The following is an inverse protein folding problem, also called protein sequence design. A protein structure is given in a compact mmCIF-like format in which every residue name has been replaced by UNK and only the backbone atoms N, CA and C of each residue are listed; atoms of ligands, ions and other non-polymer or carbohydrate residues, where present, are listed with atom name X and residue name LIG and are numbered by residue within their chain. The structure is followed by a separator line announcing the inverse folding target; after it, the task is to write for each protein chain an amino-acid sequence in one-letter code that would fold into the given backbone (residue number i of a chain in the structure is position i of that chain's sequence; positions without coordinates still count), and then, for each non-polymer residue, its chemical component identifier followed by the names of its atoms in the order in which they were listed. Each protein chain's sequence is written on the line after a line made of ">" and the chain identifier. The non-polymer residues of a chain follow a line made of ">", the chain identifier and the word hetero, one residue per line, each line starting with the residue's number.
data_IF_603970304960
#
_entry.id   IF_603970304960
#
_cell.length_a   1.000
_cell.length_b   1.000
_cell.length_c   1.000
_cell.angle_alpha   90.00
_cell.angle_beta   90.00
_cell.angle_gamma   90.00
#
_symmetry.space_group_name_H-M   'P 1'
#
loop_
_entity.id
_entity.type
_entity.pdbx_description
1 polymer ?
#
# COMPACT_ATOMS: atom_id res chain seq x y z
N UNK A 1 -10.52 -2.32 -27.48
CA UNK A 1 -9.56 -2.75 -27.30
C UNK A 1 -8.50 -1.49 -26.09
N UNK A 2 -8.60 -1.90 -24.85
CA UNK A 2 -7.56 -1.00 -23.96
C UNK A 2 -6.84 -1.22 -23.62
N UNK A 3 -5.75 -0.97 -24.81
CA UNK A 3 -4.67 -1.23 -24.79
C UNK A 3 -4.01 -0.27 -23.60
N UNK A 4 -2.77 -1.25 -23.17
CA UNK A 4 -1.36 -1.03 -22.33
C UNK A 4 -1.54 0.14 -20.99
N UNK A 5 -1.65 -0.03 -20.16
CA UNK A 5 -0.71 0.15 -19.32
C UNK A 5 -0.35 1.46 -18.70
N UNK A 6 -1.18 2.34 -19.11
CA UNK A 6 -1.62 3.61 -18.55
C UNK A 6 -1.66 3.86 -17.12
N UNK A 7 -0.25 4.15 -16.38
CA UNK A 7 -0.05 4.17 -15.23
C UNK A 7 -1.09 4.94 -14.68
N UNK A 8 -2.09 4.65 -13.53
CA UNK A 8 -3.46 5.00 -13.32
C UNK A 8 -2.78 6.32 -12.26
N UNK A 9 -2.26 7.22 -13.09
CA UNK A 9 -1.65 8.18 -12.48
C UNK A 9 -2.64 9.24 -12.02
N UNK A 10 -2.87 10.33 -11.30
CA UNK A 10 -3.80 11.25 -10.91
C UNK A 10 -3.42 12.44 -10.71
N UNK A 11 -2.63 13.03 -11.76
CA UNK A 11 -2.03 14.56 -11.65
C UNK A 11 -0.41 14.51 -11.89
N UNK A 12 0.24 15.83 -11.94
CA UNK A 12 1.60 15.81 -11.56
C UNK A 12 2.55 15.71 -11.09
N UNK A 13 2.02 15.18 -9.77
CA UNK A 13 2.67 14.59 -7.96
C UNK A 13 3.27 13.26 -8.33
N UNK A 14 3.37 12.54 -9.08
CA UNK A 14 3.60 11.40 -9.14
C UNK A 14 2.78 10.10 -8.81
N UNK A 15 1.67 10.68 -7.62
CA UNK A 15 0.74 9.76 -6.70
C UNK A 15 -0.07 8.88 -7.90
N UNK A 16 0.04 7.78 -7.60
CA UNK A 16 -0.82 6.62 -8.21
C UNK A 16 -2.54 7.20 -7.71
N UNK A 17 -3.72 6.54 -8.54
CA UNK A 17 -4.63 5.98 -8.24
C UNK A 17 -4.91 5.33 -6.63
N UNK A 18 -3.85 4.59 -6.52
CA UNK A 18 -3.65 4.12 -4.78
C UNK A 18 -3.39 4.89 -4.11
N UNK A 19 -2.32 5.83 -3.81
CA UNK A 19 -1.79 7.01 -3.40
C UNK A 19 -3.48 7.83 -3.24
N UNK A 20 -4.10 8.14 -4.23
CA UNK A 20 -5.12 9.10 -3.89
C UNK A 20 -6.28 8.45 -3.77
N UNK A 21 -6.53 6.91 -3.59
CA UNK A 21 -7.37 6.51 -2.66
C UNK A 21 -7.23 6.39 -1.26
N UNK A 22 -5.70 6.47 -0.59
CA UNK A 22 -6.21 5.72 0.97
C UNK A 22 -5.30 7.22 1.05
N UNK A 23 -5.29 8.02 0.97
CA UNK A 23 -4.75 9.27 0.94
C UNK A 23 -5.78 10.00 1.33
N UNK A 24 -7.19 9.52 0.99
CA UNK A 24 -8.77 10.75 1.58
C UNK A 24 -8.91 10.69 3.30
N UNK A 25 -9.17 11.61 3.14
CA UNK A 25 -9.77 12.46 4.83
C UNK A 25 -10.71 10.98 5.50
N UNK A 26 -11.72 10.41 4.75
CA UNK A 26 -12.55 9.49 5.20
C UNK A 26 -12.60 8.04 4.40
N UNK A 27 -12.61 7.55 5.06
CA UNK A 27 -12.62 5.76 4.41
C UNK A 27 -13.94 4.84 4.73
N UNK A 28 -14.14 4.41 3.69
CA UNK A 28 -15.08 2.81 3.95
C UNK A 28 -14.02 1.79 3.37
N UNK A 29 -13.69 1.05 4.16
CA UNK A 29 -12.99 -0.07 4.13
C UNK A 29 -12.98 -0.94 3.27
N UNK A 30 -14.47 -1.43 3.37
CA UNK A 30 -15.11 -2.37 2.78
C UNK A 30 -14.97 -2.22 0.95
N UNK A 31 -15.49 -0.56 0.79
CA UNK A 31 -15.57 -0.29 -0.52
C UNK A 31 -14.08 0.14 -0.75
N UNK A 32 -13.39 0.58 -0.10
CA UNK A 32 -11.52 1.20 -0.65
C UNK A 32 -11.13 -0.29 -1.11
N UNK A 33 -11.38 -1.00 -0.20
CA UNK A 33 -10.84 -2.44 -0.56
C UNK A 33 -11.38 -3.25 -1.90
N UNK A 34 -12.84 -2.98 -2.21
CA UNK A 34 -13.06 -3.39 -3.60
C UNK A 34 -12.37 -2.40 -4.52
N UNK A 35 -11.99 -1.20 -4.55
CA UNK A 35 -11.73 -0.04 -5.23
C UNK A 35 -10.32 -0.93 -5.87
N UNK A 36 -9.64 -0.43 -4.59
CA UNK A 36 -8.26 -1.15 -4.96
C UNK A 36 -7.82 -2.39 -5.60
N UNK A 37 -8.46 -3.47 -5.13
CA UNK A 37 -8.85 -4.99 -5.83
C UNK A 37 -8.60 -4.60 -7.40
N UNK A 38 -9.73 -3.81 -8.02
CA UNK A 38 -10.34 -3.65 -8.92
C UNK A 38 -8.90 -2.99 -9.92
N UNK A 39 -8.17 -1.97 -9.25
CA UNK A 39 -6.74 -0.65 -9.36
C UNK A 39 -5.73 -1.88 -9.76
N UNK A 40 -5.69 -2.90 -8.79
CA UNK A 40 -4.66 -3.63 -8.78
C UNK A 40 -4.66 -4.90 -9.89
N UNK A 41 -5.97 -5.32 -10.30
CA UNK A 41 -6.46 -6.12 -11.21
C UNK A 41 -6.06 -5.54 -12.53
N UNK A 42 -6.44 -4.02 -12.51
CA UNK A 42 -6.16 -3.60 -13.45
C UNK A 42 -4.75 -3.01 -13.94
N UNK A 43 -3.79 -3.62 -13.21
CA UNK A 43 -2.23 -3.39 -12.87
C UNK A 43 -1.86 -2.33 -12.81
N UNK A 44 -2.47 -1.36 -11.36
CA UNK A 44 -1.61 -0.72 -10.45
C UNK A 44 -0.80 -1.12 -9.96
N UNK A 45 0.21 -0.53 -10.45
CA UNK A 45 1.73 -0.84 -9.26
C UNK A 45 1.40 -0.34 -7.49
N UNK A 46 1.41 -1.80 -6.73
CA UNK A 46 1.56 -1.21 -5.33
C UNK A 46 2.34 -1.08 -4.44
N UNK A 47 3.56 -0.66 -5.60
CA UNK A 47 5.05 -0.35 -5.16
C UNK A 47 5.19 0.60 -5.83
N UNK A 48 4.45 1.29 -6.27
CA UNK A 48 4.93 2.96 -6.76
C UNK A 48 5.11 3.70 -5.91
N UNK A 49 6.28 4.77 -6.52
CA UNK A 49 6.64 5.72 -5.85
C UNK A 49 5.96 7.25 -5.69
N UNK A 50 5.25 7.80 -4.92
CA UNK A 50 4.89 9.16 -5.22
C UNK A 50 6.19 10.04 -5.05
N UNK A 51 5.76 11.64 -5.21
CA UNK A 51 7.26 12.13 -5.48
C UNK A 51 7.93 12.84 -4.31
N UNK A 52 7.40 12.11 -3.03
CA UNK A 52 8.22 11.83 -1.55
C UNK A 52 9.24 10.16 -1.45
N UNK A 53 8.77 9.78 -2.35
CA UNK A 53 9.52 8.14 -2.67
C UNK A 53 8.38 7.36 -1.86
N UNK A 54 7.29 7.67 -1.40
CA UNK A 54 6.47 6.92 -0.47
C UNK A 54 5.73 5.42 -1.37
N UNK A 55 5.27 4.84 -1.05
CA UNK A 55 4.73 3.54 -1.53
C UNK A 55 3.10 3.68 -1.44
N UNK A 56 2.16 3.10 -1.53
CA UNK A 56 1.13 3.77 -1.18
C UNK A 56 0.36 3.38 -0.07
N UNK A 57 0.99 1.99 0.18
CA UNK A 57 0.84 0.88 1.17
C UNK A 57 1.18 1.95 2.67
N UNK A 58 1.61 2.91 2.82
CA UNK A 58 2.17 4.01 4.00
C UNK A 58 1.12 4.82 4.32
N UNK A 59 -0.03 5.25 3.01
CA UNK A 59 -1.13 5.63 3.53
C UNK A 59 -1.99 4.96 4.77
N UNK A 60 -2.26 3.72 3.63
CA UNK A 60 -2.95 2.80 4.91
C UNK A 60 -2.83 2.10 6.08
N UNK A 61 -1.46 2.57 6.16
CA UNK A 61 -0.53 2.53 7.77
C UNK A 61 -1.46 3.75 8.61
N UNK A 62 -1.50 4.99 7.85
CA UNK A 62 -1.51 6.01 8.68
C UNK A 62 -2.85 6.35 9.16
N UNK A 63 -3.89 5.13 8.43
CA UNK A 63 -5.20 5.20 9.07
C UNK A 63 -5.65 5.06 10.30
N UNK A 64 -6.65 5.57 10.71
CA UNK A 64 -7.36 5.79 12.11
C UNK A 64 -7.73 4.38 12.49
N UNK A 65 -7.95 3.24 11.29
CA UNK A 65 -8.51 2.08 11.90
C UNK A 65 -7.68 0.90 12.33
N UNK A 66 -8.13 0.14 13.43
CA UNK A 66 -7.31 -0.89 13.74
C UNK A 66 -6.84 -2.27 12.63
N UNK A 67 -5.96 -2.87 12.59
CA UNK A 67 -5.43 -3.96 12.27
C UNK A 67 -6.34 -5.05 11.51
N UNK A 68 -6.96 -5.07 12.16
CA UNK A 68 -7.80 -6.11 11.85
C UNK A 68 -9.15 -5.80 10.86
N UNK A 69 -9.61 -4.42 11.15
CA UNK A 69 -10.37 -3.57 10.53
C UNK A 69 -9.69 -3.34 8.65
N UNK A 70 -8.52 -3.29 8.55
CA UNK A 70 -7.87 -3.33 7.42
C UNK A 70 -7.34 -4.46 6.93
N UNK A 71 -7.49 -5.19 7.42
CA UNK A 71 -7.24 -7.00 7.07
C UNK A 71 -7.55 -6.99 5.50
N UNK A 72 -8.53 -7.03 4.78
CA UNK A 72 -9.35 -6.70 3.88
C UNK A 72 -8.59 -5.87 2.27
N UNK A 73 -8.06 -4.59 2.92
CA UNK A 73 -6.85 -3.97 2.06
C UNK A 73 -5.46 -4.68 2.32
N UNK A 74 -5.04 -4.89 3.78
CA UNK A 74 -3.81 -5.26 3.96
C UNK A 74 -3.50 -7.05 2.91
N UNK A 75 -4.93 -7.77 3.02
CA UNK A 75 -4.61 -9.08 2.33
C UNK A 75 -4.03 -8.95 0.41
N UNK A 76 -4.74 -7.60 0.12
CA UNK A 76 -4.61 -7.05 -1.58
C UNK A 76 -2.98 -7.28 -1.28
N UNK A 77 -2.26 -6.83 -0.58
CA UNK A 77 -1.16 -6.58 -1.06
C UNK A 77 -0.07 -8.06 -0.58
N UNK A 78 -0.45 -8.58 0.37
CA UNK A 78 0.24 -9.92 0.83
C UNK A 78 -0.02 -11.49 -0.18
N UNK A 79 -1.00 -11.00 -0.81
CA UNK A 79 -1.32 -11.85 -1.79
C UNK A 79 -0.83 -11.60 -3.14
N UNK A 80 0.48 -10.93 -2.97
CA UNK A 80 1.15 -10.69 -4.99
C UNK A 80 2.12 -10.83 -3.97
N UNK A 81 2.80 -11.53 -4.71
CA UNK A 81 4.70 -11.86 -4.88
C UNK A 81 5.62 -11.02 -5.09
N UNK A 82 5.56 -10.27 -5.60
CA UNK A 82 6.24 -8.83 -5.41
C UNK A 82 5.83 -7.69 -4.74
N UNK A 83 5.25 -7.92 -3.49
CA UNK A 83 4.70 -6.59 -2.50
C UNK A 83 6.35 -6.27 -1.81
N UNK A 84 6.87 -4.83 -1.90
CA UNK A 84 7.97 -4.48 -1.13
C UNK A 84 7.93 -3.79 0.19
N UNK A 85 7.72 -3.92 1.40
CA UNK A 85 7.44 -3.41 2.46
C UNK A 85 8.70 -3.24 3.00
N UNK A 86 9.87 -2.97 2.01
CA UNK A 86 11.49 -2.60 2.51
C UNK A 86 11.53 -1.58 1.43
N UNK A 87 11.24 -1.08 0.71
CA UNK A 87 11.27 0.20 -0.27
C UNK A 87 11.08 1.58 0.49
N UNK A 88 12.52 2.16 0.98
CA UNK A 88 12.33 3.22 1.22
C UNK A 88 12.04 4.41 0.89
N UNK A 89 11.47 5.54 1.27
CA UNK A 89 10.92 6.80 0.82
C UNK A 89 12.11 7.88 0.72
N UNK A 90 12.25 8.82 0.40
CA UNK A 90 13.27 9.98 0.59
C UNK A 90 13.63 10.38 1.93
N UNK A 91 13.14 10.15 2.75
CA UNK A 91 13.04 10.51 3.55
C UNK A 91 13.48 9.13 4.92
N UNK A 92 14.24 7.82 4.28
CA UNK A 92 14.18 6.91 4.72
C UNK A 92 13.21 6.06 5.57
N UNK A 93 12.39 6.01 5.06
CA UNK A 93 10.69 5.56 5.59
C UNK A 93 10.67 4.36 4.78
N UNK A 94 10.59 3.46 4.95
CA UNK A 94 9.57 1.54 4.41
C UNK A 94 8.68 1.39 5.58
N UNK A 95 7.63 0.75 4.88
CA UNK A 95 6.21 0.41 5.19
C UNK A 95 6.64 -0.50 6.77
N UNK A 96 7.51 -1.36 6.83
CA UNK A 96 8.09 -1.74 8.22
C UNK A 96 8.59 -1.02 9.18
N UNK A 97 9.65 0.30 8.13
CA UNK A 97 10.03 1.34 9.74
C UNK A 97 9.06 1.69 10.12
N UNK A 98 8.25 2.39 9.50
CA UNK A 98 7.24 2.70 9.79
C UNK A 98 5.94 2.36 10.92
N UNK A 99 5.16 1.60 10.23
CA UNK A 99 4.35 0.57 11.30
C UNK A 99 5.21 0.25 12.76
N UNK A 100 6.40 -0.13 12.53
CA UNK A 100 6.93 -0.16 14.04
C UNK A 100 7.04 1.01 15.16
N UNK A 101 6.85 2.08 14.55
CA UNK A 101 6.70 3.11 15.28
C UNK A 101 5.46 3.65 15.74
N UNK A 102 4.10 2.64 15.20
CA UNK A 102 2.89 3.02 15.51
C UNK A 102 2.55 1.86 16.48
N UNK A 103 2.30 2.25 17.38
CA UNK A 103 2.03 1.12 18.67
C UNK A 103 0.82 0.28 17.94
N UNK A 104 -0.51 0.27 17.33
CA UNK A 104 -1.32 -0.19 17.10
C UNK A 104 -1.14 -0.95 15.82
N UNK A 105 0.39 -1.18 15.46
CA UNK A 105 0.50 -2.11 13.83
C UNK A 105 1.34 -3.03 13.96
N UNK A 106 1.32 -3.81 15.31
CA UNK A 106 2.04 -4.51 15.43
C UNK A 106 1.69 -6.33 14.71
N UNK A 107 0.55 -6.15 14.64
CA UNK A 107 0.00 -7.59 14.03
C UNK A 107 0.56 -7.30 12.25
N UNK A 108 -0.14 -5.78 11.86
CA UNK A 108 0.47 -6.25 10.41
C UNK A 108 2.14 -5.81 10.12
N UNK A 109 2.97 -5.35 11.21
CA UNK A 109 4.23 -5.48 11.40
C UNK A 109 4.69 -7.12 11.30
N UNK A 110 4.53 -8.09 12.00
CA UNK A 110 4.94 -9.20 11.98
C UNK A 110 4.45 -10.16 11.40
N UNK A 111 3.68 -9.89 9.84
CA UNK A 111 2.96 -10.17 8.64
C UNK A 111 3.89 -9.60 7.75
N UNK A 112 4.53 -8.01 7.57
CA UNK A 112 5.22 -8.16 6.74
C UNK A 112 7.02 -8.16 6.85
N UNK A 113 7.38 -8.74 8.32
CA UNK A 113 8.35 -9.41 8.39
C UNK A 113 8.38 -10.76 8.49
N UNK A 114 7.70 -11.27 8.44
CA UNK A 114 7.25 -13.08 7.58
C UNK A 114 6.87 -13.13 6.18
N UNK A 115 6.61 -12.27 5.59
CA UNK A 115 6.31 -11.99 3.95
C UNK A 115 7.97 -11.94 3.54
N UNK A 116 8.54 -10.90 4.04
CA UNK A 116 9.81 -10.62 3.56
C UNK A 116 10.65 -11.77 3.88
N UNK A 117 10.88 -12.41 5.08
CA UNK A 117 11.59 -13.48 5.49
C UNK A 117 11.15 -14.82 4.45
N UNK A 118 9.73 -14.90 3.90
CA UNK A 118 9.71 -15.74 3.15
C UNK A 118 10.22 -15.89 1.56
N UNK A 119 10.50 -14.00 1.34
CA UNK A 119 10.51 -13.93 0.01
C UNK A 119 12.00 -13.33 -0.22
N UNK A 120 12.93 -12.95 0.52
CA UNK A 120 14.51 -13.11 0.52
C UNK A 120 14.74 -14.36 -0.60
N UNK A 121 15.15 -14.36 -1.46
CA UNK A 121 16.20 -15.10 -2.31
C UNK A 121 16.82 -14.93 -2.68
#
# INVERSE_FOLDING_TARGET
>A
MLDEGAPLTAGDGGATALHVLFGQVSHDVGEDARIARRLIDAGADINALDENGRVPFLEVLNMKYSDEDLNPIYDLWFEREDADFTLVSVHGVSPISFAKKLPFRGSVVDRMESYVRAHSR
#
